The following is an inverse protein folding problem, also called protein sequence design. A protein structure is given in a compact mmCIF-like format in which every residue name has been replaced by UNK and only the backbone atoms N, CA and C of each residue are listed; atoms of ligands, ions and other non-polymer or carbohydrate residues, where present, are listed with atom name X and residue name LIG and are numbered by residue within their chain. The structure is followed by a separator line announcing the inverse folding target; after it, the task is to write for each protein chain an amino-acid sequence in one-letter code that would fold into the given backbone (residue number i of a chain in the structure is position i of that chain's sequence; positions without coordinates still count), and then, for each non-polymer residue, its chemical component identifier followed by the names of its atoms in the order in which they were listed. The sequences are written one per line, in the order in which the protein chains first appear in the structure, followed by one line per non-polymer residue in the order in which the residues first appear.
data_IF_525891616861
#
_entry.id   IF_525891616861
#
_cell.length_a   1.000
_cell.length_b   1.000
_cell.length_c   1.000
_cell.angle_alpha   90.00
_cell.angle_beta   90.00
_cell.angle_gamma   90.00
#
_symmetry.space_group_name_H-M   'P 1'
#
loop_
_entity.id
_entity.type
_entity.pdbx_description
1 polymer ?
#
# COMPACT_ATOMS: atom_id res chain seq x y z
N UNK A 1 1.16 4.92 -22.69
CA UNK A 1 2.19 5.96 -21.65
C UNK A 1 3.18 4.80 -22.03
N UNK A 2 4.60 4.99 -22.39
CA UNK A 2 5.44 3.92 -22.67
C UNK A 2 6.55 4.30 -20.93
N UNK A 3 7.46 3.77 -21.10
CA UNK A 3 7.77 3.39 -19.76
C UNK A 3 9.16 4.20 -19.59
N UNK A 4 9.68 5.02 -20.60
CA UNK A 4 10.48 6.75 -20.61
C UNK A 4 9.39 7.16 -20.11
N UNK A 5 8.20 7.53 -20.81
CA UNK A 5 7.58 8.71 -19.94
C UNK A 5 6.92 8.31 -18.40
N UNK A 6 6.66 6.98 -18.02
CA UNK A 6 6.42 6.62 -16.57
C UNK A 6 7.81 7.48 -15.73
N UNK A 7 8.97 7.17 -16.34
CA UNK A 7 10.16 7.63 -15.15
C UNK A 7 10.45 8.59 -15.23
N UNK A 8 10.39 9.56 -16.40
CA UNK A 8 10.44 11.09 -16.70
C UNK A 8 9.07 11.54 -15.98
N UNK A 9 8.09 11.41 -15.59
CA UNK A 9 6.95 11.49 -14.65
C UNK A 9 7.69 12.12 -12.85
N UNK A 10 8.44 10.28 -12.59
CA UNK A 10 9.11 10.35 -11.41
C UNK A 10 10.22 11.10 -10.76
N UNK A 11 10.53 11.64 -11.88
CA UNK A 11 12.65 11.68 -11.57
C UNK A 11 12.15 13.29 -10.50
N UNK A 12 12.69 13.31 -9.54
CA UNK A 12 12.26 14.20 -8.64
C UNK A 12 11.26 14.48 -7.81
N UNK A 13 10.81 13.33 -7.88
CA UNK A 13 9.04 14.02 -7.24
C UNK A 13 9.48 12.61 -5.82
N UNK A 14 8.96 13.50 -4.85
CA UNK A 14 8.67 12.70 -3.22
C UNK A 14 8.12 11.92 -3.05
N UNK A 15 8.31 10.70 -3.10
CA UNK A 15 7.32 9.64 -2.99
C UNK A 15 7.41 9.15 -1.69
N UNK A 16 6.45 8.65 -1.03
CA UNK A 16 5.88 8.25 0.51
C UNK A 16 5.50 6.59 -0.36
N UNK A 17 6.22 5.32 0.00
CA UNK A 17 5.99 4.30 0.13
C UNK A 17 5.68 3.45 0.81
N UNK A 18 4.43 2.75 1.68
CA UNK A 18 4.39 2.26 2.56
C UNK A 18 4.37 0.71 2.43
N UNK A 19 5.26 -0.03 3.60
CA UNK A 19 5.22 -1.56 3.10
C UNK A 19 5.97 -1.80 2.57
N UNK A 20 7.43 -0.62 2.17
CA UNK A 20 8.33 -0.65 1.29
C UNK A 20 9.76 -2.35 1.98
N UNK A 21 9.38 -2.80 2.84
CA UNK A 21 10.21 -3.91 2.96
C UNK A 21 9.58 -4.67 3.26
N UNK A 22 8.79 -5.23 2.40
CA UNK A 22 8.05 -6.29 1.57
C UNK A 22 7.82 -6.46 0.46
N UNK A 23 7.49 -7.80 -0.32
CA UNK A 23 7.57 -7.98 -1.52
C UNK A 23 7.33 -7.16 -2.60
N UNK A 24 6.15 -6.49 -2.64
CA UNK A 24 5.47 -5.39 -3.72
C UNK A 24 6.19 -4.03 -3.61
N UNK A 25 6.37 -4.10 -2.23
CA UNK A 25 6.80 -2.58 -1.39
C UNK A 25 8.41 -2.73 -2.31
N UNK A 26 9.17 -3.63 -2.34
CA UNK A 26 10.90 -3.34 -2.55
C UNK A 26 10.77 -3.63 -3.74
N UNK A 27 9.33 -4.34 -5.19
CA UNK A 27 10.25 -3.83 -6.02
C UNK A 27 9.48 -2.28 -6.93
N UNK A 28 8.59 -1.98 -5.92
CA UNK A 28 7.83 -0.65 -6.55
C UNK A 28 8.92 0.62 -6.16
N UNK A 29 9.76 0.36 -4.99
CA UNK A 29 10.57 1.44 -4.38
C UNK A 29 11.85 1.47 -5.10
N UNK A 30 12.85 -0.29 -5.89
CA UNK A 30 13.38 -0.07 -6.82
C UNK A 30 13.12 0.24 -8.51
N UNK A 31 11.66 0.36 -8.58
CA UNK A 31 11.71 1.11 -10.03
C UNK A 31 11.30 2.54 -9.71
N UNK A 32 10.98 3.09 -8.73
CA UNK A 32 11.09 4.38 -8.04
C UNK A 32 12.63 4.86 -8.30
N UNK A 33 13.38 4.39 -7.55
CA UNK A 33 14.58 4.52 -7.80
C UNK A 33 15.23 4.72 -8.74
N UNK A 34 15.03 3.63 -9.42
CA UNK A 34 15.20 3.97 -10.94
C UNK A 34 14.76 5.11 -11.43
N UNK A 35 13.81 5.21 -11.52
CA UNK A 35 12.95 6.40 -12.46
C UNK A 35 13.27 8.05 -11.63
N UNK A 36 14.59 7.92 -10.77
CA UNK A 36 15.15 9.21 -9.78
C UNK A 36 14.07 9.84 -9.09
N UNK A 37 12.95 9.30 -8.60
CA UNK A 37 11.98 9.45 -7.53
C UNK A 37 12.97 9.44 -6.34
N UNK A 38 12.63 10.63 -5.56
CA UNK A 38 12.92 10.87 -3.71
C UNK A 38 12.29 9.81 -3.11
N UNK A 39 12.60 8.63 -2.57
CA UNK A 39 11.70 7.13 -2.06
C UNK A 39 11.54 7.51 -0.70
N UNK A 40 10.79 7.57 0.15
CA UNK A 40 10.85 7.37 1.60
C UNK A 40 10.16 6.63 1.68
N UNK A 41 10.35 5.52 2.40
CA UNK A 41 9.59 3.52 2.77
C UNK A 41 9.53 4.07 4.22
N UNK A 42 8.61 3.68 4.38
CA UNK A 42 7.70 3.42 5.62
C UNK A 42 6.98 2.19 6.44
N UNK A 43 7.67 1.30 7.09
CA UNK A 43 7.34 -0.47 7.48
C UNK A 43 7.82 -0.51 8.28
N UNK A 44 7.56 -1.85 9.26
CA UNK A 44 8.04 -2.74 10.14
C UNK A 44 9.29 -3.45 9.04
N UNK A 45 10.47 -3.81 9.95
CA UNK A 45 11.15 -4.31 10.02
C UNK A 45 10.95 -5.77 8.30
N UNK A 46 11.64 -6.05 7.14
CA UNK A 46 11.39 -7.00 6.69
C UNK A 46 10.74 -8.27 7.02
N UNK A 47 10.01 -8.60 6.45
CA UNK A 47 9.08 -10.16 7.17
C UNK A 47 9.78 -11.29 7.32
N UNK A 48 10.78 -11.58 6.46
CA UNK A 48 11.76 -13.02 5.75
C UNK A 48 12.98 -12.96 6.04
N UNK A 49 13.74 -13.73 6.51
CA UNK A 49 14.90 -14.09 6.53
C UNK A 49 15.44 -15.17 5.36
N UNK A 50 16.03 -15.37 4.05
CA UNK A 50 16.40 -13.90 3.62
C UNK A 50 15.15 -12.87 2.86
N UNK A 51 15.31 -11.54 2.74
CA UNK A 51 14.14 -10.80 2.87
C UNK A 51 15.00 -10.16 1.27
N UNK A 52 13.71 -9.85 0.45
CA UNK A 52 14.12 -8.59 -0.95
C UNK A 52 14.58 -7.51 -0.95
N UNK A 53 13.30 -6.88 0.17
CA UNK A 53 14.59 -5.61 0.32
C UNK A 53 15.92 -5.30 0.66
N UNK A 54 16.71 -6.26 1.31
CA UNK A 54 18.05 -6.46 1.53
C UNK A 54 18.64 -6.86 0.04
N UNK A 55 17.94 -7.85 -1.08
CA UNK A 55 18.60 -8.08 -1.75
C UNK A 55 18.80 -7.30 -2.88
N UNK A 56 17.69 -6.36 -2.94
CA UNK A 56 17.39 -5.42 -3.92
C UNK A 56 18.74 -4.58 -3.62
N UNK A 57 19.61 -4.56 -2.62
CA UNK A 57 20.13 -3.19 -2.48
C UNK A 57 19.98 -1.86 -2.82
N UNK A 58 18.65 -1.20 -1.78
CA UNK A 58 18.24 -0.36 -1.69
C UNK A 58 18.56 0.20 -0.41
N UNK A 59 19.57 -0.17 0.43
CA UNK A 59 20.03 0.44 1.12
C UNK A 59 20.80 1.52 1.12
N UNK A 60 20.74 2.69 1.58
CA UNK A 60 21.72 4.23 1.18
C UNK A 60 21.04 4.72 -0.33
N UNK A 61 19.79 4.24 -0.85
CA UNK A 61 19.28 5.12 -2.37
C UNK A 61 18.41 5.16 -2.08
N UNK A 62 17.42 5.08 -0.84
CA UNK A 62 16.46 5.56 -0.35
C UNK A 62 16.03 6.04 0.98
N UNK A 63 15.15 6.91 1.50
CA UNK A 63 15.31 7.03 3.19
C UNK A 63 14.20 6.23 3.56
N UNK A 64 14.97 4.89 4.08
CA UNK A 64 13.83 3.58 4.72
C UNK A 64 14.05 4.44 6.35
N UNK A 65 12.80 4.32 6.82
CA UNK A 65 11.86 4.78 7.91
C UNK A 65 11.32 3.16 8.38
N UNK A 66 11.72 2.75 10.00
CA UNK A 66 11.04 1.65 10.34
C UNK A 66 9.77 2.11 11.34
N UNK A 67 8.42 1.68 11.41
CA UNK A 67 7.61 2.24 11.67
C UNK A 67 6.15 1.67 11.47
N UNK A 68 5.15 1.80 12.53
CA UNK A 68 3.91 0.75 12.13
C UNK A 68 2.93 1.53 11.77
N UNK A 69 2.76 1.13 10.70
CA UNK A 69 1.32 2.11 10.30
C UNK A 69 0.19 2.59 11.32
N UNK A 70 -0.23 1.87 12.17
CA UNK A 70 -0.67 1.82 13.06
C UNK A 70 -0.76 3.23 13.98
N UNK A 71 0.99 3.53 13.99
CA UNK A 71 1.39 4.83 15.07
C UNK A 71 1.09 6.06 14.08
N UNK A 72 -0.09 6.18 14.34
CA UNK A 72 -0.36 7.82 14.48
C UNK A 72 0.30 9.00 14.27
N UNK A 73 1.14 9.15 15.45
CA UNK A 73 1.83 10.17 15.88
C UNK A 73 3.34 10.13 14.88
N UNK A 74 3.90 9.06 15.02
CA UNK A 74 5.12 8.61 13.96
C UNK A 74 4.83 8.97 12.28
N UNK A 75 3.68 8.30 12.06
CA UNK A 75 3.61 8.95 11.00
C UNK A 75 3.09 10.54 10.48
N UNK A 76 2.40 11.01 11.09
CA UNK A 76 2.42 12.80 11.21
C UNK A 76 3.90 13.31 11.23
N UNK A 77 4.93 12.55 12.27
CA UNK A 77 5.95 13.46 12.05
C UNK A 77 6.98 13.51 10.72
N UNK A 78 6.76 11.93 10.42
CA UNK A 78 7.20 11.26 8.89
C UNK A 78 7.19 12.47 7.68
N UNK A 79 5.49 12.45 7.59
CA UNK A 79 5.03 13.56 6.58
C UNK A 79 5.99 15.26 6.92
N UNK A 80 6.07 15.85 8.06
CA UNK A 80 6.31 16.69 7.95
C UNK A 80 7.41 16.94 7.88
N UNK A 81 8.62 15.85 8.18
CA UNK A 81 9.68 16.02 7.46
C UNK A 81 10.18 15.51 5.99
N UNK A 82 8.93 14.70 5.37
CA UNK A 82 9.64 14.35 3.97
C UNK A 82 8.81 14.52 3.27
N UNK A 83 7.43 15.43 3.49
CA UNK A 83 6.28 15.91 2.31
C UNK A 83 6.36 15.30 1.02
N UNK A 84 5.37 14.20 1.58
CA UNK A 84 5.63 13.54 -0.05
C UNK A 84 4.76 14.24 -0.84
N UNK A 85 4.67 14.07 -2.19
CA UNK A 85 4.28 14.65 -3.09
C UNK A 85 2.77 13.44 -3.48
N UNK A 86 3.69 12.01 -3.62
CA UNK A 86 3.14 10.99 -4.45
C UNK A 86 2.58 9.99 -2.94
N UNK A 87 1.65 9.53 -2.58
CA UNK A 87 1.95 8.63 -0.99
C UNK A 87 0.92 7.00 -2.25
N UNK A 88 1.90 6.03 -1.91
CA UNK A 88 1.79 4.72 -1.98
C UNK A 88 1.27 3.52 -1.37
N UNK A 89 0.13 3.21 -1.07
CA UNK A 89 0.29 2.79 0.41
C UNK A 89 -0.11 1.16 0.43
N UNK A 90 0.79 0.43 0.26
CA UNK A 90 0.97 -0.56 0.31
C UNK A 90 1.43 -1.93 1.80
N UNK A 91 1.22 -1.31 2.72
CA UNK A 91 1.14 -1.89 4.40
C UNK A 91 -0.01 -2.43 4.14
N UNK A 92 0.45 -3.56 4.86
CA UNK A 92 -0.76 -4.01 5.28
C UNK A 92 -0.35 -5.84 5.92
N UNK A 93 -1.41 -6.44 6.57
CA UNK A 93 -1.26 -7.66 7.11
C UNK A 93 -1.85 -8.33 6.01
N UNK A 94 -0.95 -9.15 5.00
CA UNK A 94 -1.59 -9.76 3.91
C UNK A 94 -2.08 -11.11 3.47
N UNK A 95 -1.47 -12.15 4.96
CA UNK A 95 -1.86 -13.25 5.30
C UNK A 95 -3.24 -13.83 5.45
N UNK A 96 -3.80 -14.59 4.43
CA UNK A 96 -5.16 -14.85 5.06
C UNK A 96 -5.49 -15.52 6.31
N UNK A 97 -4.32 -16.92 6.56
CA UNK A 97 -4.13 -17.53 7.52
C UNK A 97 -3.92 -16.91 8.50
N UNK A 98 -3.53 -16.29 8.90
CA UNK A 98 -3.14 -15.22 9.73
C UNK A 98 -3.96 -14.38 10.04
N UNK A 99 -4.59 -13.93 9.23
CA UNK A 99 -6.00 -13.48 9.57
C UNK A 99 -7.01 -14.07 10.65
N UNK A 100 -6.92 -15.43 10.20
CA UNK A 100 -7.49 -15.83 11.10
C UNK A 100 -7.04 -16.29 12.70
N UNK A 101 -6.01 -16.23 12.74
CA UNK A 101 -5.52 -16.29 14.18
C UNK A 101 -5.27 -15.03 14.76
N UNK A 102 -5.24 -13.91 14.10
CA UNK A 102 -5.53 -12.55 15.01
C UNK A 102 -5.99 -11.26 14.17
N UNK A 103 -7.34 -11.87 13.79
CA UNK A 103 -8.09 -10.89 13.47
C UNK A 103 -8.51 -9.51 13.78
N UNK A 104 -8.09 -9.80 15.24
CA UNK A 104 -7.79 -7.77 16.07
C UNK A 104 -6.61 -7.16 15.01
N UNK A 105 -5.51 -7.65 14.96
CA UNK A 105 -4.25 -7.22 14.12
C UNK A 105 -4.63 -6.80 12.94
N UNK A 106 -5.26 -7.86 12.12
CA UNK A 106 -5.48 -7.50 10.97
C UNK A 106 -6.44 -6.13 10.65
N UNK A 107 -7.49 -6.01 11.20
CA UNK A 107 -8.37 -4.85 11.04
C UNK A 107 -7.30 -3.83 11.80
N UNK A 108 -7.04 -3.49 12.84
CA UNK A 108 -6.02 -2.42 12.93
C UNK A 108 -4.94 -1.93 11.97
N UNK A 109 -4.00 -3.04 11.57
CA UNK A 109 -3.55 -2.44 10.10
C UNK A 109 -3.64 -2.45 8.84
N UNK A 110 -5.00 -3.06 8.18
CA UNK A 110 -5.62 -2.93 7.03
C UNK A 110 -6.37 -1.74 7.04
N UNK A 111 -7.28 -1.37 8.04
CA UNK A 111 -8.44 -0.32 8.58
C UNK A 111 -8.07 0.40 8.84
N UNK A 112 -7.60 0.27 10.14
CA UNK A 112 -7.05 1.49 11.23
C UNK A 112 -6.29 2.26 10.42
N UNK A 113 -5.21 1.07 10.15
CA UNK A 113 -3.66 2.60 9.13
C UNK A 113 -4.09 2.49 7.93
N UNK A 114 -4.99 2.45 7.25
CA UNK A 114 -5.56 3.28 6.23
C UNK A 114 -6.17 4.35 7.18
N UNK A 115 -6.71 4.41 7.26
CA UNK A 115 -7.19 5.98 8.36
C UNK A 115 -6.41 6.88 8.63
N UNK A 116 -5.23 6.20 8.60
CA UNK A 116 -4.19 7.17 9.49
C UNK A 116 -3.14 7.38 8.78
N UNK A 117 -2.70 6.76 7.68
CA UNK A 117 -2.37 7.17 6.45
C UNK A 117 -2.73 8.42 5.63
N UNK A 118 -4.86 8.35 5.36
CA UNK A 118 -5.22 8.95 4.63
C UNK A 118 -5.45 10.52 5.41
N UNK A 119 -5.37 10.05 6.73
CA UNK A 119 -5.56 11.86 8.23
C UNK A 119 -4.46 12.48 7.73
N UNK A 120 -2.98 11.62 7.94
CA UNK A 120 -2.00 12.26 7.25
C UNK A 120 -1.80 12.79 5.89
N UNK A 121 -2.32 12.07 5.11
CA UNK A 121 -2.77 12.88 3.72
C UNK A 121 -3.33 14.24 3.50
N UNK A 122 -4.59 13.81 3.99
CA UNK A 122 -5.61 15.30 4.45
C UNK A 122 -4.92 16.60 5.41
N UNK A 123 -3.84 16.21 6.08
CA UNK A 123 -3.53 17.28 6.87
C UNK A 123 -2.23 17.76 6.29
N UNK A 124 -2.12 16.86 4.91
CA UNK A 124 -0.36 17.73 4.38
C UNK A 124 -0.86 18.37 2.94
N UNK A 125 -0.98 19.41 2.41
CA UNK A 125 -1.74 19.82 1.48
C UNK A 125 -0.56 19.59 0.46
N UNK A 126 0.92 19.11 0.67
CA UNK A 126 1.45 18.94 -0.89
C UNK A 126 1.81 17.83 -1.36
N UNK A 127 0.52 16.48 -0.49
CA UNK A 127 0.46 15.22 -1.10
C UNK A 127 -0.61 16.29 -2.47
N UNK A 128 -0.37 15.40 -3.52
CA UNK A 128 -1.21 15.69 -5.10
C UNK A 128 -1.61 14.23 -5.58
N UNK A 129 -1.28 13.30 -5.21
CA UNK A 129 -2.39 11.58 -5.39
C UNK A 129 -1.61 10.55 -3.85
N UNK A 130 -2.87 9.86 -3.77
CA UNK A 130 -2.90 9.09 -3.10
C UNK A 130 -3.30 8.11 -4.06
N UNK A 131 -2.48 6.46 -3.45
CA UNK A 131 -3.34 5.21 -4.01
C UNK A 131 -2.75 3.97 -3.31
N UNK A 132 -4.77 3.71 -2.47
CA UNK A 132 -4.05 2.32 -1.40
C UNK A 132 -3.97 1.18 -2.50
N UNK A 133 -2.99 0.25 -2.29
CA UNK A 133 -3.28 -1.04 -2.93
C UNK A 133 -4.01 -2.09 -2.18
N UNK A 134 -5.32 -3.01 -2.69
CA UNK A 134 -5.97 -3.44 -2.07
C UNK A 134 -5.72 -4.45 -2.99
N UNK A 135 -6.66 -5.72 -2.92
CA UNK A 135 -6.99 -7.19 -3.54
C UNK A 135 -8.47 -7.00 -4.54
N UNK A 136 -8.58 -8.22 -5.32
CA UNK A 136 -9.39 -8.58 -5.93
C UNK A 136 -10.65 -9.46 -4.92
N UNK A 137 -9.97 -9.66 -3.80
CA UNK A 137 -10.85 -10.49 -2.74
C UNK A 137 -11.68 -9.63 -2.01
N UNK A 138 -11.83 -8.34 -2.50
CA UNK A 138 -12.68 -7.25 -2.09
C UNK A 138 -13.92 -7.63 -2.22
N UNK A 139 -14.24 -8.58 -3.01
CA UNK A 139 -15.58 -8.34 -3.70
C UNK A 139 -16.51 -9.89 -3.03
N UNK A 140 -18.00 -9.48 -2.96
CA UNK A 140 -18.60 -10.62 -2.19
C UNK A 140 -18.48 -11.65 -3.53
N UNK A 141 -18.00 -12.72 -2.89
CA UNK A 141 -17.65 -14.02 -4.29
C UNK A 141 -19.37 -14.81 -4.51
N UNK A 142 -19.79 -14.55 -5.61
CA UNK A 142 -20.57 -14.77 -5.66
C UNK A 142 -20.84 -16.34 -6.96
N UNK A 143 -19.31 -16.24 -7.01
CA UNK A 143 -19.18 -18.19 -7.87
C UNK A 143 -19.63 -17.95 -9.34
N UNK A 144 -19.97 -16.94 -9.94
CA UNK A 144 -20.57 -16.42 -11.11
C UNK A 144 -19.83 -16.73 -12.59
N UNK A 145 -20.03 -16.51 -13.66
CA UNK A 145 -19.52 -16.95 -14.82
C UNK A 145 -18.89 -15.87 -15.22
N UNK A 146 -19.26 -14.22 -14.86
CA UNK A 146 -18.82 -12.94 -14.99
C UNK A 146 -18.05 -12.57 -14.45
N UNK A 147 -17.08 -11.64 -14.94
CA UNK A 147 -15.76 -11.06 -14.11
C UNK A 147 -16.29 -9.83 -13.33
N UNK A 148 -15.95 -9.66 -12.07
CA UNK A 148 -16.26 -8.23 -11.11
C UNK A 148 -15.54 -7.26 -11.75
N UNK A 149 -16.39 -5.49 -11.34
CA UNK A 149 -16.31 -4.67 -12.22
C UNK A 149 -16.02 -3.86 -10.73
N UNK A 150 -15.43 -2.42 -10.80
CA UNK A 150 -15.34 -1.93 -10.16
C UNK A 150 -16.51 -1.23 -9.27
N UNK A 151 -17.57 -1.79 -9.68
CA UNK A 151 -18.88 -1.26 -9.43
C UNK A 151 -19.60 -2.67 -7.70
N UNK A 152 -19.51 -3.26 -8.76
CA UNK A 152 -19.93 -4.57 -7.90
C UNK A 152 -19.30 -4.23 -6.52
N UNK A 153 -20.63 -5.07 -5.56
CA UNK A 153 -20.53 -4.96 -3.71
C UNK A 153 -19.20 -5.83 -3.06
N UNK A 154 -18.31 -4.88 -2.48
CA UNK A 154 -17.37 -5.07 -1.62
C UNK A 154 -18.13 -6.01 0.14
N UNK A 155 -17.56 -7.25 -0.19
CA UNK A 155 -18.26 -7.97 1.10
C UNK A 155 -17.11 -9.08 1.02
N UNK A 156 -16.00 -9.16 1.26
CA UNK A 156 -14.56 -10.14 1.45
C UNK A 156 -15.18 -11.37 2.25
N UNK A 157 -15.12 -12.14 2.40
CA UNK A 157 -15.14 -13.02 3.27
C UNK A 157 -14.72 -13.56 4.38
N UNK A 158 -13.61 -13.96 4.38
CA UNK A 158 -12.44 -13.86 5.36
C UNK A 158 -11.93 -12.39 6.00
N UNK A 159 -11.57 -12.45 7.33
CA UNK A 159 -11.19 -11.10 7.76
C UNK A 159 -10.10 -10.08 7.44
N UNK A 160 -9.17 -11.26 6.30
CA UNK A 160 -8.47 -10.52 5.17
C UNK A 160 -9.06 -9.86 4.38
N UNK A 161 -9.73 -10.44 4.28
CA UNK A 161 -10.24 -10.11 2.56
C UNK A 161 -11.57 -8.87 2.83
N UNK A 162 -12.36 -9.06 3.64
CA UNK A 162 -13.30 -8.17 4.83
C UNK A 162 -12.21 -6.83 4.92
N UNK A 163 -11.14 -6.74 5.69
CA UNK A 163 -10.49 -5.86 6.34
C UNK A 163 -10.30 -5.33 4.81
N UNK A 164 -9.49 -5.47 3.60
CA UNK A 164 -9.77 -5.04 2.67
C UNK A 164 -10.82 -4.05 2.08
N UNK A 165 -12.04 -4.60 2.49
CA UNK A 165 -13.21 -4.14 1.49
C UNK A 165 -13.53 -2.92 2.12
N UNK A 166 -13.22 -3.29 3.87
CA UNK A 166 -13.61 -1.73 4.86
C UNK A 166 -12.27 -1.11 4.08
N UNK A 167 -11.28 -1.17 4.02
CA UNK A 167 -10.31 -0.39 3.83
C UNK A 167 -10.64 0.43 2.20
N UNK A 168 -11.00 0.06 1.06
CA UNK A 168 -11.61 0.64 0.23
C UNK A 168 -13.02 1.69 0.27
N UNK A 169 -13.89 1.01 1.48
CA UNK A 169 -14.65 2.03 1.93
C UNK A 169 -13.99 3.33 2.59
N UNK A 170 -12.90 2.53 3.64
CA UNK A 170 -12.84 4.26 3.73
C UNK A 170 -11.85 4.86 3.11
N UNK A 171 -11.30 4.64 2.40
CA UNK A 171 -11.00 5.52 0.91
C UNK A 171 -11.79 6.30 0.68
N UNK A 172 -12.66 5.42 0.03
CA UNK A 172 -13.96 5.93 -0.88
C UNK A 172 -14.54 7.36 0.46
N UNK A 173 -14.93 7.06 1.63
CA UNK A 173 -15.28 8.15 2.38
C UNK A 173 -14.46 9.29 2.09
N UNK A 174 -13.16 8.92 2.23
CA UNK A 174 -12.44 10.18 3.00
C UNK A 174 -12.33 11.50 1.61
N UNK A 175 -12.33 10.12 0.33
CA UNK A 175 -12.29 10.77 -1.12
C UNK A 175 -13.53 11.88 -1.37
N UNK A 176 -14.59 11.50 -0.34
CA UNK A 176 -16.12 12.13 -0.89
C UNK A 176 -15.93 13.27 0.08
N UNK A 177 -15.57 12.98 1.05
CA UNK A 177 -15.73 14.05 2.54
C UNK A 177 -15.03 15.23 1.91
N UNK A 178 -13.52 14.84 2.08
CA UNK A 178 -12.21 15.89 2.36
C UNK A 178 -11.77 16.07 0.78
N UNK A 179 -11.74 15.35 0.24
CA UNK A 179 -11.30 16.04 -1.32
C UNK A 179 -12.16 15.88 -2.57
N UNK A 180 -12.83 16.31 -2.32
CA UNK A 180 -13.99 16.31 -3.05
C UNK A 180 -14.12 17.32 -4.38
N UNK A 181 -13.15 18.59 -3.79
CA UNK A 181 -12.49 19.36 -4.39
C UNK A 181 -11.36 19.30 -5.36
N UNK A 182 -10.87 17.77 -5.35
CA UNK A 182 -9.77 17.44 -6.56
C UNK A 182 -8.30 17.69 -6.05
N UNK A 183 -8.09 18.81 -4.78
CA UNK A 183 -7.16 19.06 -5.08
C UNK A 183 -6.14 17.71 -4.57
N UNK A 184 -6.54 16.47 -4.06
CA UNK A 184 -5.12 15.70 -4.18
C UNK A 184 -6.20 13.98 -4.74
N UNK A 185 -5.66 13.48 -5.73
CA UNK A 185 -6.10 12.68 -6.10
C UNK A 185 -6.13 11.48 -5.56
N UNK A 186 -7.22 10.88 -4.74
CA UNK A 186 -7.45 9.78 -4.10
C UNK A 186 -8.00 8.51 -5.10
N UNK A 187 -7.49 7.26 -5.16
CA UNK A 187 -7.58 6.00 -5.82
C UNK A 187 -7.12 4.96 -5.19
N UNK A 188 -7.76 3.70 -5.22
CA UNK A 188 -7.55 2.22 -4.89
C UNK A 188 -7.26 1.83 -6.62
N UNK A 189 -6.44 0.62 -5.96
CA UNK A 189 -6.25 0.07 -7.20
C UNK A 189 -6.27 -1.65 -6.78
N UNK A 190 -7.11 -2.78 -7.36
CA UNK A 190 -7.24 -3.75 -7.06
C UNK A 190 -6.56 -4.91 -7.89
N UNK A 191 -6.07 -5.92 -7.14
CA UNK A 191 -4.74 -6.81 -8.33
C UNK A 191 -5.42 -8.07 -7.44
N UNK A 192 -5.17 -9.18 -8.20
CA UNK A 192 -5.26 -11.05 -7.93
C UNK A 192 -3.63 -10.79 -7.34
N UNK A 193 -3.16 -12.35 -7.48
CA UNK A 193 -2.56 -12.92 -7.04
C UNK A 193 -0.73 -12.35 -7.54
N UNK A 194 0.10 -11.68 -7.42
CA UNK A 194 1.16 -11.03 -7.70
C UNK A 194 2.38 -11.94 -7.59
N UNK A 195 3.26 -12.02 -8.60
CA UNK A 195 3.71 -13.23 -8.85
C UNK A 195 5.30 -12.67 -9.31
N UNK A 196 6.43 -12.73 -8.40
CA UNK A 196 7.88 -12.35 -8.90
C UNK A 196 8.57 -12.93 -7.95
N UNK A 197 10.43 -12.83 -8.60
CA UNK A 197 11.23 -13.35 -7.58
C UNK A 197 11.14 -12.84 -6.39
N UNK A 198 11.79 -13.28 -5.51
CA UNK A 198 11.88 -12.68 -3.81
C UNK A 198 10.71 -12.64 -2.87
N UNK A 199 9.36 -13.22 -3.67
CA UNK A 199 8.54 -13.34 -2.25
C UNK A 199 8.48 -14.42 -1.46
N UNK A 200 9.64 -14.30 -0.31
CA UNK A 200 9.66 -15.21 0.56
C UNK A 200 8.91 -15.86 1.29
N UNK A 201 7.71 -14.76 1.77
CA UNK A 201 6.42 -15.28 2.80
C UNK A 201 5.91 -16.81 2.40
N UNK A 202 5.62 -17.13 3.59
CA UNK A 202 4.74 -18.36 4.28
C UNK A 202 3.68 -18.08 3.31
N UNK A 203 3.22 -19.56 2.73
CA UNK A 203 1.25 -19.56 2.37
C UNK A 203 1.02 -18.74 0.64
N UNK A 204 2.50 -18.87 0.05
CA UNK A 204 2.30 -18.10 -0.72
C UNK A 204 1.82 -19.40 -2.12
N UNK A 205 0.80 -18.87 -2.74
CA UNK A 205 0.08 -19.98 -3.90
C UNK A 205 1.30 -20.80 -4.80
N UNK A 206 2.16 -19.69 -5.20
CA UNK A 206 3.34 -20.19 -6.44
C UNK A 206 5.00 -20.47 -5.37
N UNK A 207 5.66 -19.54 -4.68
CA UNK A 207 6.83 -20.07 -4.02
C UNK A 207 6.36 -21.48 -3.09
N UNK A 208 5.47 -21.40 -2.61
CA UNK A 208 5.42 -22.86 -1.58
C UNK A 208 4.79 -23.89 -2.81
#
# INVERSE_FOLDING_TARGET
MNLKEVFDFYKGKRVLVTGHTGFKGTWLSRILVNAGAEVTGYSLNPPTDPALFQMAGLEGKMNSIIGDIRDLAHLKQVFEETKPEIVLHLAAQPIVRDSYKDPVYTYETNVMGTVNILECVRLNPCVKSFLNVTTDKVYENREWEYGYREVDRLDGYDPYSNSKSCSELVTHSYRKSFFADGHCAISTCRAGNVIGGGDFANDRIVPD
#
